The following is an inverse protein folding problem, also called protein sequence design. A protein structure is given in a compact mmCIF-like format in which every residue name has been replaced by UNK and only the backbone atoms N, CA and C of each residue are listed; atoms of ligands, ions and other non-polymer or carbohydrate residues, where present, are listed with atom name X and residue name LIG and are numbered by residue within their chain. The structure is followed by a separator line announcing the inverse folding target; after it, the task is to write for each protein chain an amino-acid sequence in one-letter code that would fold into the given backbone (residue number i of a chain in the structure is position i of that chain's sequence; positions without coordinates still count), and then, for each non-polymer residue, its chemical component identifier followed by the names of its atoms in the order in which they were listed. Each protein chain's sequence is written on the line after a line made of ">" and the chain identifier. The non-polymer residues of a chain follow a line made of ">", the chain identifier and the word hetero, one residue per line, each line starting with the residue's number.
data_IF_687765008119
#
_entry.id   IF_687765008119
#
_cell.length_a   1.000
_cell.length_b   1.000
_cell.length_c   1.000
_cell.angle_alpha   90.00
_cell.angle_beta   90.00
_cell.angle_gamma   90.00
#
_symmetry.space_group_name_H-M   'P 1'
#
loop_
_entity.id
_entity.type
_entity.pdbx_description
1 polymer ?
#
# COMPACT_ATOMS: atom_id res chain seq x y z
N UNK A 1 17.83 2.27 -19.45
CA UNK A 1 18.06 0.79 -19.42
C UNK A 1 16.66 0.06 -18.58
N UNK A 2 15.83 -0.64 -18.52
CA UNK A 2 14.90 -1.08 -17.78
C UNK A 2 15.51 -1.39 -16.16
N UNK A 3 14.81 -1.26 -14.93
CA UNK A 3 15.34 -0.92 -13.73
C UNK A 3 15.08 -2.42 -13.29
N UNK A 4 16.75 -3.08 -13.04
CA UNK A 4 16.75 -4.57 -12.65
C UNK A 4 16.91 -5.04 -11.20
N UNK A 5 16.63 -3.72 -10.53
CA UNK A 5 16.75 -3.90 -8.98
C UNK A 5 15.54 -3.08 -8.32
N UNK A 6 15.02 -2.21 -8.75
CA UNK A 6 13.90 -1.03 -7.63
C UNK A 6 12.83 -1.68 -8.94
N UNK A 7 11.66 -2.49 -8.50
CA UNK A 7 10.48 -2.82 -8.78
C UNK A 7 9.45 -1.47 -8.70
N UNK A 8 8.03 -1.63 -8.77
CA UNK A 8 7.06 -0.87 -8.52
C UNK A 8 6.82 -0.39 -7.11
N UNK A 9 7.64 -0.87 -6.45
CA UNK A 9 7.42 -0.73 -4.57
C UNK A 9 8.76 -1.04 -4.18
N UNK A 10 9.62 -0.47 -4.58
CA UNK A 10 11.35 -0.90 -4.13
C UNK A 10 11.89 -2.19 -4.92
N UNK A 11 13.38 -2.53 -3.67
CA UNK A 11 13.58 -3.44 -3.81
C UNK A 11 13.08 -4.81 -3.53
N UNK A 12 13.13 -5.57 -4.05
CA UNK A 12 12.21 -6.96 -3.16
C UNK A 12 13.04 -8.64 -3.29
N UNK A 13 13.52 -9.13 -2.43
CA UNK A 13 13.45 -10.59 -2.81
C UNK A 13 13.38 -11.68 -1.67
N UNK A 14 14.33 -12.62 -1.26
CA UNK A 14 14.73 -13.46 -0.56
C UNK A 14 16.09 -13.12 0.43
N UNK A 15 15.96 -12.67 1.41
CA UNK A 15 16.88 -12.32 2.33
C UNK A 15 17.69 -12.80 2.39
N UNK A 16 19.55 -12.64 2.37
CA UNK A 16 20.42 -13.77 1.80
C UNK A 16 21.01 -13.76 0.05
N UNK A 17 20.01 -13.81 -0.28
CA UNK A 17 19.97 -13.75 -1.86
C UNK A 17 20.14 -12.52 -2.65
N UNK A 18 21.13 -12.52 -3.75
CA UNK A 18 20.31 -11.20 -4.68
C UNK A 18 18.86 -11.15 -4.88
N UNK A 19 18.57 -9.71 -5.03
CA UNK A 19 19.21 -8.22 -4.85
C UNK A 19 18.95 -8.18 -3.01
N UNK A 20 18.46 -8.66 -1.81
CA UNK A 20 18.68 -8.61 -0.62
C UNK A 20 20.17 -9.65 -0.28
N UNK A 21 21.08 -9.36 -0.60
CA UNK A 21 22.35 -9.87 0.12
C UNK A 21 23.31 -8.76 0.32
N UNK A 22 24.22 -9.10 1.26
CA UNK A 22 24.91 -8.04 2.22
C UNK A 22 25.51 -6.95 0.86
N UNK A 23 26.16 -7.29 0.23
CA UNK A 23 26.88 -6.79 -0.91
C UNK A 23 26.06 -5.39 -1.61
N UNK A 24 24.93 -5.94 -1.84
CA UNK A 24 23.85 -4.99 -2.56
C UNK A 24 23.18 -4.33 -1.28
N UNK A 25 22.54 -4.71 -0.28
CA UNK A 25 21.80 -3.65 0.60
C UNK A 25 22.92 -2.73 0.99
N UNK A 26 24.57 -3.20 1.39
CA UNK A 26 25.51 -1.59 1.80
C UNK A 26 25.55 -1.08 0.60
N UNK A 27 25.54 -1.60 -0.29
CA UNK A 27 25.99 -0.31 -1.74
C UNK A 27 24.60 0.27 -1.83
N UNK A 28 23.13 -0.52 -1.65
CA UNK A 28 22.21 0.44 -1.56
C UNK A 28 22.16 1.71 -0.38
N UNK A 29 22.92 1.81 1.07
CA UNK A 29 23.00 2.48 1.94
C UNK A 29 24.40 3.29 1.77
N UNK A 30 25.28 2.98 1.01
CA UNK A 30 26.44 3.48 0.57
C UNK A 30 25.71 4.70 -0.91
N UNK A 31 25.37 4.42 -1.90
CA UNK A 31 24.62 4.83 -2.87
C UNK A 31 23.34 5.62 -2.39
N UNK A 32 22.44 5.84 -1.53
CA UNK A 32 22.06 6.48 -0.52
C UNK A 32 22.62 7.45 -0.22
N UNK A 33 23.30 7.48 0.74
CA UNK A 33 24.32 8.79 1.46
C UNK A 33 25.16 9.54 0.71
N UNK A 34 25.83 8.60 -0.74
CA UNK A 34 26.73 9.82 -1.43
C UNK A 34 25.61 10.40 -2.12
N UNK A 35 24.36 9.67 -2.76
CA UNK A 35 23.52 10.87 -3.29
C UNK A 35 22.61 11.67 -2.54
N UNK A 36 22.30 12.08 -1.49
CA UNK A 36 22.38 13.08 -0.55
C UNK A 36 22.93 13.97 -0.37
N UNK A 37 24.65 13.42 -0.24
CA UNK A 37 25.52 14.54 0.05
C UNK A 37 26.08 15.27 -1.14
N UNK A 38 25.25 15.26 -2.20
CA UNK A 38 25.22 16.01 -3.33
C UNK A 38 24.63 17.19 -3.38
N UNK A 39 23.47 17.51 -2.67
CA UNK A 39 22.82 18.92 -1.87
C UNK A 39 22.62 19.06 -0.48
N UNK A 40 22.89 17.87 0.56
CA UNK A 40 23.34 18.26 1.61
C UNK A 40 24.83 17.69 2.47
N UNK A 41 25.23 19.03 2.95
CA UNK A 41 26.58 18.49 3.61
C UNK A 41 26.17 17.88 4.81
N UNK A 42 25.33 17.47 5.92
CA UNK A 42 25.27 16.53 6.73
C UNK A 42 23.81 15.90 6.50
N UNK A 43 23.62 14.69 5.56
CA UNK A 43 22.67 13.89 5.60
C UNK A 43 22.37 13.01 7.01
N UNK A 44 20.82 12.90 7.48
CA UNK A 44 20.31 12.18 8.45
C UNK A 44 19.61 11.21 7.36
N UNK A 45 19.43 10.04 7.93
CA UNK A 45 18.55 9.12 7.04
C UNK A 45 17.97 8.63 8.56
N UNK A 46 16.13 8.07 8.17
CA UNK A 46 15.81 7.43 9.47
C UNK A 46 15.74 5.92 8.37
N UNK A 47 15.62 5.11 9.71
CA UNK A 47 15.24 3.31 9.32
C UNK A 47 13.92 3.15 10.09
N UNK A 48 13.07 2.12 9.03
CA UNK A 48 12.33 1.92 10.05
C UNK A 48 12.00 0.34 9.44
N UNK A 49 11.40 -1.04 10.11
CA UNK A 49 11.49 -2.01 9.69
C UNK A 49 9.78 -2.56 10.09
N UNK A 50 9.24 -3.55 9.38
CA UNK A 50 8.46 -4.34 9.88
C UNK A 50 8.76 -5.33 11.08
N UNK A 51 8.05 -6.72 11.09
CA UNK A 51 8.39 -7.45 12.63
C UNK A 51 9.26 -8.93 11.74
N UNK A 52 9.61 -8.50 10.79
CA UNK A 52 10.42 -10.05 10.14
C UNK A 52 11.71 -10.60 10.34
N UNK A 53 11.92 -11.62 10.92
CA UNK A 53 13.00 -11.60 11.11
C UNK A 53 14.45 -11.30 11.06
N UNK A 54 14.05 -11.04 9.89
CA UNK A 54 15.54 -10.92 8.70
C UNK A 54 16.04 -8.88 8.73
N UNK A 55 14.82 -8.46 9.36
CA UNK A 55 14.57 -6.84 9.46
C UNK A 55 16.13 -6.27 10.35
N UNK A 56 15.95 -6.46 11.21
CA UNK A 56 17.71 -5.91 11.90
C UNK A 56 18.81 -6.16 11.37
N UNK A 57 19.22 -7.63 10.46
CA UNK A 57 20.45 -7.40 9.92
C UNK A 57 19.70 -6.43 8.48
N UNK A 58 19.03 -6.70 7.91
CA UNK A 58 18.82 -5.65 6.79
C UNK A 58 19.18 -3.96 7.01
N UNK A 59 18.74 -3.85 8.80
CA UNK A 59 18.59 -2.39 8.53
C UNK A 59 20.39 -2.17 9.11
N UNK A 60 20.82 -2.97 9.72
CA UNK A 60 22.20 -2.80 10.05
C UNK A 60 23.05 -2.46 9.10
N UNK A 61 23.12 -3.55 7.48
CA UNK A 61 24.21 -3.49 6.64
C UNK A 61 23.80 -2.33 5.48
N UNK A 62 22.22 -1.79 6.05
CA UNK A 62 22.17 -0.71 4.97
C UNK A 62 23.08 0.35 6.00
N UNK A 63 22.82 0.75 6.82
CA UNK A 63 22.84 1.71 7.95
C UNK A 63 24.74 1.99 8.09
N UNK A 64 25.32 0.78 7.94
CA UNK A 64 26.91 0.61 7.44
C UNK A 64 27.52 0.98 6.23
N UNK A 65 26.53 1.52 4.93
CA UNK A 65 26.79 1.32 3.79
C UNK A 65 26.28 2.84 3.53
N UNK A 66 25.29 3.60 4.78
CA UNK A 66 25.63 4.81 4.81
C UNK A 66 26.62 6.28 5.84
N UNK A 67 26.85 5.05 6.90
CA UNK A 67 28.12 5.37 7.39
C UNK A 67 28.73 5.77 7.17
N UNK A 68 29.59 4.53 5.95
CA UNK A 68 30.38 5.10 5.01
C UNK A 68 30.78 6.32 4.53
N UNK A 69 29.09 6.40 3.71
CA UNK A 69 29.19 7.67 3.20
C UNK A 69 28.92 8.72 3.89
N UNK A 70 29.35 8.33 4.95
CA UNK A 70 29.00 9.79 5.58
C UNK A 70 27.73 10.32 6.51
N UNK A 71 26.82 9.64 6.13
CA UNK A 71 25.33 9.98 6.52
C UNK A 71 25.07 9.64 7.75
N UNK A 72 24.08 10.61 8.34
CA UNK A 72 23.70 10.06 10.44
C UNK A 72 22.36 8.61 10.11
N UNK A 73 22.65 7.89 10.92
CA UNK A 73 21.10 7.57 10.87
C UNK A 73 20.97 7.34 12.39
N UNK A 74 19.36 7.26 12.44
CA UNK A 74 18.54 7.26 13.19
C UNK A 74 17.68 5.80 13.23
N UNK A 75 17.33 5.34 13.86
CA UNK A 75 16.87 3.83 13.74
C UNK A 75 15.46 4.03 14.54
N UNK A 76 14.12 3.71 14.10
CA UNK A 76 13.14 3.70 14.83
C UNK A 76 12.63 2.77 15.10
N UNK A 77 13.25 1.35 14.97
CA UNK A 77 12.92 0.11 15.25
C UNK A 77 11.69 -0.85 14.37
N UNK A 78 10.65 -1.10 14.79
CA UNK A 78 9.84 -1.42 14.37
C UNK A 78 8.48 -0.25 14.19
N UNK A 79 8.34 0.31 12.90
CA UNK A 79 7.05 1.33 12.92
C UNK A 79 6.87 0.82 11.49
N UNK A 80 5.56 1.19 11.07
CA UNK A 80 4.72 1.15 10.37
C UNK A 80 5.39 2.07 8.41
N UNK A 81 5.45 1.56 7.55
CA UNK A 81 5.99 2.42 6.24
C UNK A 81 5.00 3.46 6.54
N UNK A 82 4.34 4.21 6.71
CA UNK A 82 3.45 5.22 6.89
C UNK A 82 4.25 6.37 7.86
N UNK A 83 4.32 5.69 8.83
CA UNK A 83 5.00 6.10 10.08
C UNK A 83 6.35 6.37 9.82
N UNK A 84 7.29 5.88 9.15
CA UNK A 84 8.95 6.21 8.22
C UNK A 84 8.45 7.76 7.15
N UNK A 85 7.59 7.38 6.52
CA UNK A 85 7.02 8.34 5.70
C UNK A 85 6.85 9.98 6.36
N UNK A 86 5.83 9.76 7.54
CA UNK A 86 5.43 10.91 8.07
C UNK A 86 6.85 11.42 9.13
N UNK A 87 7.41 10.61 9.61
CA UNK A 87 8.72 11.46 10.12
C UNK A 87 9.47 11.69 9.77
N UNK A 88 10.51 11.29 8.61
CA UNK A 88 10.59 11.80 7.52
C UNK A 88 9.87 13.56 7.01
N UNK A 89 9.30 13.65 6.41
CA UNK A 89 8.43 14.61 6.26
C UNK A 89 8.08 15.81 7.78
N UNK A 90 8.05 15.47 8.91
CA UNK A 90 8.43 15.87 10.27
C UNK A 90 9.10 16.78 10.51
N UNK A 91 10.79 15.66 10.64
CA UNK A 91 11.39 16.06 11.41
C UNK A 91 12.67 16.23 10.41
N UNK A 92 13.90 16.83 10.66
CA UNK A 92 14.94 17.06 9.10
C UNK A 92 15.98 15.56 9.03
N UNK A 93 15.21 14.71 8.50
CA UNK A 93 15.80 13.62 7.54
C UNK A 93 15.82 13.64 6.17
N UNK A 94 16.78 13.98 5.59
CA UNK A 94 16.80 14.18 4.35
C UNK A 94 15.87 12.95 3.40
N UNK A 95 15.97 11.53 4.02
CA UNK A 95 15.03 10.51 3.41
C UNK A 95 15.13 9.30 4.31
N UNK A 96 14.56 8.46 3.78
CA UNK A 96 13.58 7.09 4.80
C UNK A 96 14.09 5.74 4.25
N UNK A 97 14.27 4.91 4.44
CA UNK A 97 14.69 3.83 4.56
C UNK A 97 13.20 2.79 4.83
N UNK A 98 12.87 2.16 4.26
CA UNK A 98 11.76 1.10 5.13
C UNK A 98 12.24 -0.59 4.62
N UNK A 99 12.35 -1.64 5.86
CA UNK A 99 12.62 -2.83 5.50
C UNK A 99 11.23 -3.33 5.86
N UNK A 100 10.25 -3.88 4.85
CA UNK A 100 9.73 -4.32 4.46
C UNK A 100 9.10 -5.20 2.82
N UNK A 101 8.35 -5.93 3.14
CA UNK A 101 7.46 -6.44 1.96
C UNK A 101 6.08 -6.41 1.93
N UNK A 102 5.53 -5.72 2.95
CA UNK A 102 3.92 -5.79 2.98
C UNK A 102 3.38 -6.88 3.46
N UNK A 103 2.32 -7.34 1.89
CA UNK A 103 1.69 -8.07 2.75
C UNK A 103 2.42 -9.84 2.62
N UNK A 104 3.59 -9.89 1.30
CA UNK A 104 3.96 -11.11 1.14
C UNK A 104 4.36 -12.10 2.56
N UNK A 105 4.23 -13.09 2.43
CA UNK A 105 5.40 -14.08 3.35
C UNK A 105 6.30 -13.76 4.01
N UNK A 106 6.39 -14.26 5.52
CA UNK A 106 8.21 -14.23 5.99
C UNK A 106 8.67 -13.70 5.73
N UNK A 107 9.56 -14.81 4.75
CA UNK A 107 10.76 -15.10 4.32
C UNK A 107 11.07 -14.13 3.01
N UNK A 108 9.91 -13.30 2.39
CA UNK A 108 10.25 -12.12 1.68
C UNK A 108 10.76 -10.98 2.66
N UNK A 109 11.64 -10.14 1.72
CA UNK A 109 11.79 -8.97 2.12
C UNK A 109 11.77 -7.78 1.51
N UNK A 110 12.05 -6.69 1.73
CA UNK A 110 12.39 -5.39 0.52
C UNK A 110 12.72 -4.30 1.60
N UNK A 111 13.06 -3.06 0.57
CA UNK A 111 13.70 -2.09 0.82
C UNK A 111 13.27 -0.74 -0.20
N UNK A 112 12.15 -0.20 0.44
CA UNK A 112 11.50 1.47 0.08
C UNK A 112 12.32 2.79 0.35
N UNK A 113 12.83 3.16 -0.70
CA UNK A 113 13.54 4.69 -0.06
C UNK A 113 12.23 5.83 -0.43
N UNK A 114 12.16 6.49 0.37
CA UNK A 114 11.55 7.74 1.00
C UNK A 114 12.55 9.16 0.96
N UNK A 115 12.11 9.99 0.22
CA UNK A 115 12.56 11.08 -0.07
C UNK A 115 12.26 12.46 1.25
N UNK A 116 12.99 13.50 1.12
CA UNK A 116 12.72 13.82 2.76
C UNK A 116 10.93 14.76 2.63
N UNK A 117 10.39 14.62 1.11
CA UNK A 117 8.65 14.85 1.36
C UNK A 117 8.09 13.90 2.17
N UNK A 118 8.56 12.48 2.34
CA UNK A 118 7.61 11.52 2.54
C UNK A 118 7.29 10.90 1.95
N UNK A 119 7.44 10.94 0.33
CA UNK A 119 7.18 10.79 -0.43
C UNK A 119 8.35 9.44 -1.53
N UNK A 120 7.78 8.14 -2.12
CA UNK A 120 8.87 7.11 -2.89
C UNK A 120 9.75 8.00 -3.93
N UNK A 121 10.88 8.02 -3.95
CA UNK A 121 11.93 8.55 -5.34
C UNK A 121 11.62 8.40 -5.76
N UNK A 122 11.13 9.69 -7.15
CA UNK A 122 10.97 9.14 -9.00
C UNK A 122 11.99 8.38 -9.44
N UNK A 123 11.48 8.01 -10.69
CA UNK A 123 11.97 6.94 -11.19
C UNK A 123 13.63 7.22 -11.62
N UNK A 124 13.69 8.67 -12.16
CA UNK A 124 14.93 8.99 -12.44
C UNK A 124 15.66 8.84 -11.64
N UNK A 125 15.56 9.52 -10.36
CA UNK A 125 16.32 9.48 -9.14
C UNK A 125 16.48 8.18 -8.70
N UNK A 126 16.02 6.92 -8.92
CA UNK A 126 16.04 5.47 -8.49
C UNK A 126 16.48 4.66 -10.07
N UNK A 127 16.76 5.14 -11.27
CA UNK A 127 17.71 4.77 -11.79
C UNK A 127 19.25 5.33 -11.64
N UNK A 128 19.59 6.49 -11.08
CA UNK A 128 20.86 6.78 -10.98
C UNK A 128 21.36 6.32 -9.67
N UNK A 129 20.40 5.82 -8.61
CA UNK A 129 20.67 4.97 -7.14
C UNK A 129 21.19 3.56 -7.98
N UNK A 130 19.99 3.21 -9.09
CA UNK A 130 20.28 1.48 -9.27
C UNK A 130 21.71 1.28 -10.02
N UNK A 131 22.26 2.18 -10.84
CA UNK A 131 23.59 2.79 -11.49
C UNK A 131 24.91 2.58 -10.22
N UNK A 132 24.58 3.15 -9.36
CA UNK A 132 25.81 3.78 -8.12
C UNK A 132 25.57 1.94 -7.21
N UNK A 133 24.67 1.72 -7.00
CA UNK A 133 24.31 0.32 -6.31
C UNK A 133 24.95 -0.43 -6.59
N UNK A 134 24.69 -1.12 -8.70
CA UNK A 134 25.19 -1.66 -9.17
C UNK A 134 27.08 -1.67 -8.80
N UNK A 135 27.46 -0.70 -9.59
CA UNK A 135 29.09 -0.33 -9.84
C UNK A 135 29.50 -0.10 -7.90
N UNK A 136 29.18 -0.19 -6.91
CA UNK A 136 29.65 -0.38 -5.62
C UNK A 136 29.21 -1.88 -5.49
N UNK A 137 28.57 -2.76 -5.41
CA UNK A 137 28.28 -3.95 -4.86
C UNK A 137 29.08 -4.72 -5.55
N UNK A 138 29.80 -4.40 -7.21
CA UNK A 138 30.51 -5.14 -8.11
C UNK A 138 32.54 -4.78 -7.24
N UNK A 139 32.04 -3.77 -6.52
CA UNK A 139 33.75 -3.63 -6.26
C UNK A 139 33.70 -3.95 -4.81
N UNK A 140 32.78 -4.77 -4.18
CA UNK A 140 32.80 -5.35 -2.74
C UNK A 140 32.01 -6.62 -2.49
N UNK A 141 31.91 -7.41 -3.21
CA UNK A 141 31.33 -8.64 -3.49
C UNK A 141 31.81 -9.31 -2.83
N UNK A 142 33.29 -9.40 -2.23
CA UNK A 142 34.12 -10.45 -1.41
C UNK A 142 34.38 -9.37 -0.36
N UNK A 143 33.85 -8.19 0.36
CA UNK A 143 34.47 -7.40 1.71
C UNK A 143 33.46 -7.83 2.85
N UNK A 144 34.08 -8.74 4.12
CA UNK A 144 33.48 -8.54 5.09
C UNK A 144 32.67 -7.06 6.06
N UNK A 145 31.62 -7.05 5.37
CA UNK A 145 30.56 -6.05 5.85
C UNK A 145 30.40 -6.06 7.66
N UNK A 146 31.20 -5.33 8.43
CA UNK A 146 30.50 -5.48 9.60
C UNK A 146 29.54 -4.33 9.67
N UNK A 147 28.56 -4.66 10.29
CA UNK A 147 27.06 -4.32 10.73
C UNK A 147 26.42 -4.24 12.31
N UNK A 148 26.77 -3.77 12.92
CA UNK A 148 26.77 -3.64 14.38
C UNK A 148 25.03 -3.75 14.61
N UNK A 149 24.22 -4.07 15.66
CA UNK A 149 22.86 -4.19 16.08
C UNK A 149 22.37 -2.53 16.16
N UNK A 150 21.74 -2.25 15.37
CA UNK A 150 20.90 -0.85 15.98
C UNK A 150 20.07 -0.39 17.05
N UNK A 151 20.45 0.70 17.98
CA UNK A 151 19.36 0.59 18.59
C UNK A 151 17.49 1.96 18.25
N UNK A 152 16.86 1.41 18.91
CA UNK A 152 15.87 2.37 18.09
C UNK A 152 15.41 3.39 19.36
N UNK A 153 15.35 4.01 18.12
CA UNK A 153 14.47 5.06 19.40
C UNK A 153 13.12 5.46 19.46
N UNK A 154 12.94 5.09 20.72
CA UNK A 154 11.05 4.90 20.88
C UNK A 154 10.68 6.15 21.16
N UNK A 155 11.37 7.69 20.81
CA UNK A 155 10.68 8.92 20.91
C UNK A 155 9.74 8.87 19.63
N UNK A 156 10.25 8.20 18.43
CA UNK A 156 9.78 7.79 17.25
C UNK A 156 8.71 7.62 17.21
N UNK A 157 8.17 6.35 17.75
CA UNK A 157 7.02 5.78 18.25
C UNK A 157 6.23 7.26 18.62
N UNK A 158 6.23 7.77 19.91
CA UNK A 158 5.90 8.67 20.09
C UNK A 158 5.31 9.93 19.59
N UNK A 159 6.20 10.53 18.36
CA UNK A 159 6.05 11.72 17.61
C UNK A 159 4.84 11.11 16.52
N UNK A 160 5.25 9.88 15.92
CA UNK A 160 4.02 9.12 15.23
C UNK A 160 2.88 9.66 15.77
N UNK A 161 2.62 8.38 16.62
CA UNK A 161 1.19 8.76 17.82
C UNK A 161 0.84 10.13 17.74
N UNK A 162 1.61 10.74 18.53
CA UNK A 162 1.00 12.35 18.36
C UNK A 162 0.38 12.93 17.05
N UNK A 163 1.07 12.82 16.33
CA UNK A 163 0.65 13.11 14.81
C UNK A 163 -0.80 12.33 14.24
N UNK A 164 -0.80 11.24 14.23
CA UNK A 164 -2.03 10.37 14.32
C UNK A 164 -3.12 10.99 14.87
N UNK A 165 -2.94 11.08 16.45
CA UNK A 165 -4.35 12.04 17.26
C UNK A 165 -4.21 12.90 16.90
N UNK A 166 -3.82 13.86 16.38
CA UNK A 166 -4.25 15.12 16.05
C UNK A 166 -4.80 14.92 14.37
N UNK A 167 -5.11 14.50 13.70
CA UNK A 167 -5.88 13.72 12.70
C UNK A 167 -6.97 13.07 12.81
N UNK A 168 -7.50 13.06 14.34
CA UNK A 168 -8.72 12.56 14.55
C UNK A 168 -10.03 13.69 13.98
N UNK A 169 -11.01 13.47 13.21
CA UNK A 169 -12.02 14.54 12.73
C UNK A 169 -12.27 15.25 14.25
N UNK A 170 -12.50 16.16 13.75
CA UNK A 170 -12.91 17.06 14.85
C UNK A 170 -14.54 16.95 15.40
N UNK A 171 -14.86 16.43 16.82
CA UNK A 171 -16.22 16.76 17.20
C UNK A 171 -16.55 14.59 17.15
N UNK A 172 -15.37 13.82 16.92
CA UNK A 172 -15.53 12.48 17.00
C UNK A 172 -14.76 12.03 18.16
N UNK A 173 -15.88 11.45 18.84
CA UNK A 173 -15.45 10.69 20.09
C UNK A 173 -15.75 8.65 19.95
N UNK A 174 -14.22 8.40 20.18
CA UNK A 174 -14.03 7.31 20.29
C UNK A 174 -14.68 6.19 21.16
N UNK A 175 -14.88 7.19 22.30
CA UNK A 175 -15.38 6.21 23.48
C UNK A 175 -16.59 5.60 23.22
N UNK A 176 -16.56 4.57 23.84
CA UNK A 176 -17.64 3.46 23.63
C UNK A 176 -17.42 2.81 22.01
N UNK A 177 -17.26 3.15 21.31
CA UNK A 177 -16.59 2.47 20.68
C UNK A 177 -15.55 1.34 20.85
N UNK A 178 -16.44 0.09 20.65
CA UNK A 178 -15.47 -1.53 20.85
C UNK A 178 -14.77 -1.85 19.26
N UNK A 179 -14.12 -2.02 19.11
CA UNK A 179 -12.97 -2.02 17.90
C UNK A 179 -12.16 -3.52 17.57
N UNK A 180 -12.07 -4.21 17.16
CA UNK A 180 -11.78 -5.17 16.61
C UNK A 180 -10.10 -4.77 15.04
N UNK A 181 -8.90 -4.98 16.25
CA UNK A 181 -7.56 -5.07 15.34
C UNK A 181 -7.24 -6.12 15.20
N UNK A 182 -6.68 -6.58 13.31
CA UNK A 182 -5.89 -7.52 13.25
C UNK A 182 -4.60 -6.64 12.57
N UNK A 183 -3.80 -6.84 13.41
CA UNK A 183 -2.29 -6.41 13.52
C UNK A 183 -1.39 -7.01 12.27
N UNK A 184 -1.98 -7.99 11.91
CA UNK A 184 -1.28 -8.98 10.71
C UNK A 184 0.41 -10.09 11.30
N UNK A 185 0.25 -9.62 12.91
CA UNK A 185 1.60 -9.76 13.41
C UNK A 185 2.46 -8.61 12.93
N UNK A 186 2.11 -7.79 11.88
CA UNK A 186 3.11 -6.83 11.22
C UNK A 186 3.31 -5.48 12.28
N UNK A 187 4.02 -4.56 11.76
CA UNK A 187 4.29 -3.01 11.73
C UNK A 187 3.89 -2.34 13.07
N UNK A 188 2.02 -2.91 12.92
CA UNK A 188 0.90 -1.94 13.32
C UNK A 188 0.80 -2.75 14.95
N UNK A 189 1.10 -3.60 15.05
CA UNK A 189 0.91 -4.60 16.54
C UNK A 189 0.56 -3.90 17.49
N UNK A 190 1.83 -2.79 17.67
CA UNK A 190 1.88 -1.50 19.08
C UNK A 190 0.80 -0.82 18.52
N UNK A 191 1.40 0.32 17.99
CA UNK A 191 1.36 1.33 17.56
C UNK A 191 -0.28 1.45 17.00
N UNK A 192 -0.90 0.39 16.57
CA UNK A 192 -2.64 0.36 16.54
C UNK A 192 -3.23 0.52 17.67
N UNK A 193 -3.28 -0.72 18.35
CA UNK A 193 -4.13 -1.05 19.80
C UNK A 193 -3.83 0.67 20.77
N UNK A 194 -2.49 1.26 20.47
CA UNK A 194 -2.00 2.42 21.75
C UNK A 194 -2.47 3.69 21.13
N UNK A 195 -2.67 3.55 19.51
CA UNK A 195 -3.93 4.62 19.12
C UNK A 195 -5.15 4.62 19.49
N UNK A 196 -5.48 3.58 19.66
CA UNK A 196 -6.80 4.04 19.79
C UNK A 196 -7.39 3.43 21.09
N UNK A 197 -6.98 2.91 21.54
CA UNK A 197 -6.77 2.83 23.33
C UNK A 197 -6.94 4.42 23.67
N UNK A 198 -5.86 5.18 23.63
CA UNK A 198 -5.43 6.43 23.67
C UNK A 198 -6.35 7.37 23.23
N UNK A 199 -7.54 7.34 22.65
CA UNK A 199 -8.43 8.06 22.28
C UNK A 199 -10.11 7.25 22.85
N UNK A 200 -9.81 6.63 23.58
CA UNK A 200 -10.86 6.21 24.13
C UNK A 200 -11.65 4.96 23.99
N UNK A 201 -11.22 4.60 22.64
CA UNK A 201 -11.88 3.01 22.31
C UNK A 201 -11.58 1.68 23.25
N UNK A 202 -12.49 1.10 22.84
CA UNK A 202 -12.52 -0.44 23.87
C UNK A 202 -11.73 -1.76 22.46
N UNK A 203 -9.98 -1.75 22.65
CA UNK A 203 -9.84 -2.21 21.64
C UNK A 203 -9.64 -3.97 21.78
N UNK A 204 -9.46 -4.25 21.14
CA UNK A 204 -9.31 -6.46 21.17
C UNK A 204 -8.41 -6.13 19.78
N UNK A 205 -7.38 -6.35 19.65
CA UNK A 205 -6.05 -6.77 19.48
C UNK A 205 -6.33 -8.11 18.97
N UNK A 206 -6.14 -8.46 17.86
CA UNK A 206 -5.95 -10.26 16.92
C UNK A 206 -4.46 -9.25 16.45
N UNK A 207 -3.45 -10.91 16.16
CA UNK A 207 -2.64 -10.98 15.45
C UNK A 207 -1.62 -10.18 15.60
N UNK A 208 -1.38 -9.73 17.29
CA UNK A 208 -0.75 -8.69 17.59
C UNK A 208 0.69 -9.36 18.26
N UNK A 209 1.11 -10.39 18.28
CA UNK A 209 1.67 -11.27 18.68
C UNK A 209 3.43 -11.40 18.10
N UNK A 210 4.15 -10.73 17.06
CA UNK A 210 4.82 -11.46 16.38
C UNK A 210 6.14 -11.95 16.76
N UNK A 211 6.76 -13.16 15.89
CA UNK A 211 7.39 -14.07 16.29
C UNK A 211 8.97 -14.08 15.15
N UNK A 212 8.62 -12.89 14.28
CA UNK A 212 9.92 -12.90 13.15
C UNK A 212 9.17 -13.37 12.13
N UNK A 213 7.98 -14.77 11.89
CA UNK A 213 7.97 -15.65 11.07
C UNK A 213 6.36 -15.52 11.02
N UNK A 214 5.89 -15.05 11.86
CA UNK A 214 4.04 -14.83 11.30
C UNK A 214 3.51 -14.14 11.04
N UNK A 215 3.99 -12.95 10.46
CA UNK A 215 3.79 -11.86 9.82
C UNK A 215 2.65 -12.27 8.54
N UNK A 216 1.43 -11.86 8.26
CA UNK A 216 0.53 -12.00 7.48
C UNK A 216 -0.34 -13.82 7.39
N UNK A 217 0.51 -14.34 8.59
CA UNK A 217 0.23 -15.94 8.17
C UNK A 217 -1.34 -16.23 8.78
N UNK A 218 -2.35 -16.34 7.54
CA UNK A 218 -3.84 -16.49 8.01
C UNK A 218 -4.25 -15.02 8.45
N UNK A 219 -4.02 -13.95 8.42
CA UNK A 219 -4.20 -13.02 8.91
C UNK A 219 -4.26 -11.69 8.22
N UNK A 220 -4.74 -10.30 8.61
CA UNK A 220 -4.49 -9.13 8.14
C UNK A 220 -5.32 -8.88 6.99
N UNK A 221 -4.67 -7.50 5.93
CA UNK A 221 -5.83 -7.56 4.63
C UNK A 221 -6.04 -8.68 4.13
N UNK A 222 -5.31 -9.34 3.53
CA UNK A 222 -5.78 -10.82 3.02
C UNK A 222 -6.37 -11.81 3.43
N UNK A 223 -6.64 -11.90 4.61
CA UNK A 223 -7.65 -13.17 5.26
C UNK A 223 -8.49 -12.62 6.30
N UNK A 224 -9.42 -11.10 6.05
CA UNK A 224 -10.32 -10.80 6.77
C UNK A 224 -11.29 -11.73 7.36
N UNK A 225 -11.41 -12.84 7.05
CA UNK A 225 -12.61 -13.53 7.38
C UNK A 225 -12.48 -13.81 8.70
N UNK A 226 -11.09 -13.72 9.28
CA UNK A 226 -11.06 -14.21 10.89
C UNK A 226 -11.39 -13.13 11.76
N UNK A 227 -10.40 -11.63 11.28
CA UNK A 227 -11.36 -10.34 11.66
C UNK A 227 -13.10 -10.50 11.74
N UNK A 228 -13.25 -10.89 10.79
CA UNK A 228 -15.17 -11.14 10.36
C UNK A 228 -15.68 -12.00 11.75
N UNK A 229 -15.27 -13.11 11.59
CA UNK A 229 -15.82 -13.86 12.51
C UNK A 229 -15.47 -13.46 14.27
N UNK A 230 -14.66 -12.16 14.32
CA UNK A 230 -14.01 -12.04 15.94
C UNK A 230 -15.16 -10.52 16.37
N UNK A 231 -15.36 -9.91 15.07
CA UNK A 231 -16.14 -8.85 15.24
C UNK A 231 -18.17 -9.17 15.61
N UNK A 232 -18.08 -10.27 15.09
CA UNK A 232 -19.50 -10.69 15.21
C UNK A 232 -19.49 -11.39 16.67
N UNK A 233 -18.62 -11.99 16.77
CA UNK A 233 -18.37 -12.83 18.41
C UNK A 233 -18.19 -12.24 19.43
N UNK A 234 -17.69 -10.93 19.08
CA UNK A 234 -17.38 -9.65 20.36
C UNK A 234 -18.59 -8.95 20.10
N UNK A 235 -19.63 -8.37 19.19
CA UNK A 235 -20.58 -7.76 19.22
C UNK A 235 -19.70 -6.18 18.85
N UNK A 236 -18.62 -6.17 18.39
CA UNK A 236 -17.96 -5.29 18.07
C UNK A 236 -18.37 -3.82 16.51
N UNK A 237 -18.49 -2.45 17.01
CA UNK A 237 -18.73 -1.78 16.31
C UNK A 237 -17.89 -1.95 14.87
N UNK A 238 -16.88 -2.02 14.94
CA UNK A 238 -15.98 -1.84 13.59
C UNK A 238 -14.33 -2.64 13.66
N UNK A 239 -14.70 -3.77 12.95
CA UNK A 239 -13.27 -4.50 12.76
C UNK A 239 -12.73 -3.70 11.42
N UNK A 240 -11.06 -3.76 12.05
CA UNK A 240 -9.85 -3.47 10.92
C UNK A 240 -8.81 -4.30 10.66
N UNK A 241 -8.28 -4.83 9.73
CA UNK A 241 -7.44 -5.46 9.05
C UNK A 241 -6.18 -4.30 8.51
N UNK A 242 -4.88 -4.84 8.74
CA UNK A 242 -3.87 -3.74 8.51
C UNK A 242 -3.07 -4.93 7.68
N UNK A 243 -2.00 -4.59 6.57
CA UNK A 243 -1.17 -5.59 6.13
C UNK A 243 0.33 -5.51 6.85
N UNK A 244 1.18 -6.12 6.70
CA UNK A 244 1.95 -6.43 7.43
C UNK A 244 3.18 -5.16 7.87
N UNK A 245 3.12 -4.06 7.10
CA UNK A 245 3.83 -2.49 7.16
C UNK A 245 2.97 -1.53 7.17
N UNK A 246 1.36 -2.02 7.11
CA UNK A 246 -0.10 -0.95 7.68
C UNK A 246 0.32 0.22 6.63
N UNK A 247 -0.06 -0.28 5.35
CA UNK A 247 0.01 1.00 4.64
C UNK A 247 -1.49 0.82 4.07
N UNK A 248 -2.24 -0.39 4.19
CA UNK A 248 -3.13 -0.81 3.98
C UNK A 248 -4.01 -0.80 5.24
N UNK A 249 -5.52 -0.48 5.15
CA UNK A 249 -6.69 -1.04 5.84
C UNK A 249 -7.82 -1.12 5.43
N UNK A 250 -8.07 -2.71 5.80
CA UNK A 250 -9.78 -2.79 5.05
C UNK A 250 -10.50 -2.87 6.50
N UNK A 251 -12.13 -3.25 6.23
CA UNK A 251 -12.73 -2.98 7.43
C UNK A 251 -13.93 -4.32 7.65
N UNK A 252 -14.15 -4.16 8.21
CA UNK A 252 -15.30 -4.58 9.01
C UNK A 252 -16.60 -4.21 9.71
N UNK A 253 -18.00 -3.89 9.02
CA UNK A 253 -19.31 -3.20 10.00
C UNK A 253 -19.53 -4.11 11.32
N UNK A 254 -20.35 -3.63 11.92
CA UNK A 254 -20.69 -4.34 12.83
C UNK A 254 -22.17 -5.78 12.99
N UNK A 255 -22.40 -5.90 11.09
CA UNK A 255 -23.16 -6.53 10.91
C UNK A 255 -21.86 -7.56 10.13
N UNK A 256 -20.78 -7.57 10.09
CA UNK A 256 -19.76 -8.27 9.55
C UNK A 256 -19.73 -8.49 7.53
N UNK A 257 -20.53 -7.13 7.23
CA UNK A 257 -19.83 -6.79 5.89
C UNK A 257 -18.68 -6.47 5.97
N UNK A 258 -17.91 -7.05 4.83
CA UNK A 258 -16.28 -6.55 4.48
C UNK A 258 -16.44 -5.32 3.52
N UNK A 259 -15.49 -4.12 4.10
CA UNK A 259 -15.56 -2.77 3.30
C UNK A 259 -14.32 -2.82 2.80
N UNK A 260 -13.81 -2.81 1.57
CA UNK A 260 -12.57 -2.52 1.36
C UNK A 260 -12.25 -1.24 0.79
N UNK A 261 -11.00 -0.52 0.05
CA UNK A 261 -10.57 0.50 0.13
C UNK A 261 -11.66 1.03 -1.21
N UNK A 262 -12.48 0.59 -2.04
CA UNK A 262 -13.82 1.12 -2.72
C UNK A 262 -14.57 2.00 -1.76
N UNK A 263 -14.64 1.04 -0.65
CA UNK A 263 -15.71 1.24 0.20
C UNK A 263 -15.51 2.63 1.41
N UNK A 264 -13.97 2.40 1.21
CA UNK A 264 -13.40 3.74 2.16
C UNK A 264 -13.28 4.82 1.56
N UNK A 265 -13.21 5.00 0.12
CA UNK A 265 -13.19 6.19 -0.74
C UNK A 265 -14.49 6.44 -0.79
N UNK A 266 -15.52 5.70 -0.81
CA UNK A 266 -16.64 6.72 -0.76
C UNK A 266 -17.01 6.96 0.61
N UNK A 267 -17.19 6.28 1.65
CA UNK A 267 -17.26 7.00 2.91
C UNK A 267 -16.84 8.34 3.26
N UNK A 268 -15.41 8.22 2.91
CA UNK A 268 -14.09 9.71 2.66
C UNK A 268 -15.10 10.53 2.02
N UNK A 269 -15.28 10.59 0.73
CA UNK A 269 -15.84 11.52 -0.42
C UNK A 269 -16.97 11.68 0.00
N UNK A 270 -17.85 11.56 0.66
CA UNK A 270 -18.98 12.02 0.63
C UNK A 270 -18.67 12.82 2.48
N UNK A 271 -17.46 12.60 3.04
CA UNK A 271 -17.18 13.64 4.10
C UNK A 271 -16.84 14.68 3.56
N UNK A 272 -15.63 14.30 2.94
CA UNK A 272 -15.09 15.45 2.64
C UNK A 272 -16.13 16.66 1.30
N UNK A 273 -16.79 15.77 0.88
CA UNK A 273 -18.29 16.41 -0.10
C UNK A 273 -18.46 17.49 1.06
N UNK A 274 -19.05 17.14 1.91
CA UNK A 274 -20.19 17.65 3.28
C UNK A 274 -19.53 18.69 3.68
N UNK A 275 -17.86 18.71 3.66
CA UNK A 275 -17.32 19.52 4.96
C UNK A 275 -16.55 20.99 3.34
N UNK A 276 -17.14 20.00 2.02
CA UNK A 276 -16.40 21.81 0.91
C UNK A 276 -15.06 21.38 0.81
N UNK A 277 -14.43 20.35 1.12
CA UNK A 277 -13.29 20.06 0.78
C UNK A 277 -13.04 18.95 0.05
N UNK A 278 -13.49 18.06 -0.65
CA UNK A 278 -13.57 17.46 -2.02
C UNK A 278 -13.26 18.33 -3.50
N UNK A 279 -12.15 18.67 -3.42
CA UNK A 279 -11.46 19.64 -4.40
C UNK A 279 -11.63 18.72 -5.54
N UNK A 280 -12.30 19.52 -6.57
CA UNK A 280 -13.05 19.51 -8.11
C UNK A 280 -14.40 18.39 -8.08
N UNK A 281 -14.63 17.93 -7.25
CA UNK A 281 -15.49 16.38 -7.03
C UNK A 281 -15.50 15.40 -7.50
N UNK A 282 -13.76 15.19 -7.17
CA UNK A 282 -13.17 13.94 -7.49
C UNK A 282 -12.36 12.80 -6.16
N UNK A 283 -12.68 11.77 -6.97
CA UNK A 283 -11.92 10.66 -6.44
C UNK A 283 -10.57 10.00 -7.37
N UNK A 284 -9.29 10.03 -7.43
CA UNK A 284 -8.61 9.07 -7.76
C UNK A 284 -8.45 7.58 -7.09
N UNK A 285 -8.65 6.57 -8.22
CA UNK A 285 -8.97 5.36 -7.94
C UNK A 285 -8.13 4.60 -9.31
N UNK A 286 -7.80 3.62 -8.60
CA UNK A 286 -6.96 2.36 -10.11
C UNK A 286 -7.72 1.83 -11.20
N UNK A 287 -7.31 1.60 -12.35
CA UNK A 287 -8.19 0.52 -13.19
C UNK A 287 -9.13 -0.43 -12.18
N UNK A 288 -8.26 -0.90 -11.59
CA UNK A 288 -9.20 -1.88 -10.15
C UNK A 288 -10.22 -1.68 -9.39
N UNK A 289 -10.45 -0.07 -9.10
CA UNK A 289 -11.65 0.07 -8.82
C UNK A 289 -12.95 -0.58 -9.41
N UNK A 290 -13.90 -1.11 -8.17
CA UNK A 290 -14.90 -1.32 -9.04
C UNK A 290 -15.73 -0.72 -9.91
N UNK A 291 -16.12 -0.96 -10.56
CA UNK A 291 -17.73 -0.42 -11.45
C UNK A 291 -18.80 0.44 -10.35
N UNK A 292 -19.10 -0.32 -9.08
CA UNK A 292 -20.17 0.06 -8.49
C UNK A 292 -19.53 1.06 -7.83
N UNK A 293 -18.21 1.64 -7.43
CA UNK A 293 -17.68 2.79 -6.87
C UNK A 293 -18.22 3.66 -8.18
N UNK A 294 -17.91 3.70 -9.04
CA UNK A 294 -18.07 5.02 -9.97
C UNK A 294 -19.19 5.28 -10.41
N UNK A 295 -19.84 3.98 -10.19
CA UNK A 295 -21.46 4.70 -10.45
C UNK A 295 -22.26 5.44 -9.21
N UNK A 296 -22.13 4.71 -7.62
CA UNK A 296 -22.03 5.05 -6.55
C UNK A 296 -22.00 7.06 -6.44
N UNK A 297 -20.63 6.95 -7.02
CA UNK A 297 -20.09 8.42 -6.76
C UNK A 297 -20.96 9.26 -7.87
N UNK A 298 -21.24 9.14 -9.05
CA UNK A 298 -21.62 9.62 -10.45
C UNK A 298 -23.17 10.21 -9.65
N UNK A 299 -24.29 9.41 -9.06
CA UNK A 299 -25.42 9.44 -8.20
C UNK A 299 -24.91 10.76 -7.53
N UNK A 300 -23.65 11.03 -7.05
CA UNK A 300 -23.40 12.15 -6.04
C UNK A 300 -22.85 13.07 -6.74
N UNK A 301 -22.35 13.42 -7.96
CA UNK A 301 -21.48 14.44 -8.76
C UNK A 301 -20.32 14.20 -8.41
N UNK A 302 -19.94 13.25 -8.49
CA UNK A 302 -18.42 12.79 -7.30
C UNK A 302 -17.74 12.09 -8.96
N UNK A 303 -16.50 12.79 -9.69
CA UNK A 303 -16.02 11.66 -10.55
C UNK A 303 -15.10 10.65 -9.84
N UNK A 304 -15.25 9.87 -10.78
CA UNK A 304 -13.83 8.48 -10.23
C UNK A 304 -12.81 8.67 -11.44
N UNK A 305 -12.13 9.27 -11.14
CA UNK A 305 -10.71 9.16 -11.76
C UNK A 305 -9.72 8.31 -11.92
N UNK A 306 -9.10 7.34 -12.62
CA UNK A 306 -8.85 6.14 -12.93
C UNK A 306 -7.51 6.45 -13.37
N UNK A 307 -6.41 5.40 -12.75
CA UNK A 307 -4.45 5.43 -13.22
C UNK A 307 -4.76 3.71 -13.27
N UNK A 308 -3.08 3.55 -13.96
CA UNK A 308 -3.03 2.50 -13.50
C UNK A 308 -2.50 2.14 -12.40
N UNK A 309 -2.77 0.89 -11.79
CA UNK A 309 -2.65 0.02 -10.53
C UNK A 309 -1.12 0.54 -9.91
N UNK A 310 -1.15 0.48 -8.77
CA UNK A 310 0.33 1.58 -7.90
C UNK A 310 -0.36 2.37 -7.20
N UNK A 311 0.20 2.59 -5.87
CA UNK A 311 -0.23 4.24 -5.16
C UNK A 311 0.75 5.14 -5.57
N UNK A 312 2.04 5.58 -6.24
CA UNK A 312 2.41 6.19 -7.27
C UNK A 312 1.86 7.07 -8.46
N UNK A 313 0.77 5.89 -9.11
CA UNK A 313 0.12 6.54 -10.30
C UNK A 313 -0.99 7.03 -9.65
N UNK A 314 -1.41 6.55 -8.42
CA UNK A 314 -2.67 7.29 -7.45
C UNK A 314 -1.77 8.57 -7.33
N UNK A 315 -0.92 9.29 -6.37
CA UNK A 315 -0.60 9.88 -6.11
C UNK A 315 -0.19 11.27 -7.32
N UNK A 316 0.84 10.61 -7.70
CA UNK A 316 1.37 11.75 -9.23
C UNK A 316 -0.30 12.03 -9.43
N UNK A 317 -1.53 11.48 -9.94
CA UNK A 317 -3.03 11.83 -11.02
C UNK A 317 -3.77 12.55 -9.20
N UNK A 318 -3.34 12.56 -8.45
CA UNK A 318 -3.90 13.72 -7.41
C UNK A 318 -2.98 14.74 -7.43
N UNK A 319 -1.64 14.64 -7.46
CA UNK A 319 -0.87 16.23 -7.63
C UNK A 319 -1.31 16.81 -8.99
N UNK A 320 -1.63 16.17 -9.53
CA UNK A 320 -1.45 17.05 -11.51
C UNK A 320 -3.00 17.66 -10.83
N UNK A 321 -3.76 16.55 -10.58
CA UNK A 321 -5.46 17.33 -10.57
C UNK A 321 -5.64 18.21 -9.49
N UNK A 322 -4.87 18.25 -8.51
CA UNK A 322 -5.67 18.46 -7.30
C UNK A 322 -6.26 18.12 -6.16
N UNK A 323 -6.35 16.66 -6.86
CA UNK A 323 -7.47 15.78 -5.67
C UNK A 323 -7.09 15.49 -4.19
N UNK A 324 -7.58 15.66 -3.43
CA UNK A 324 -7.50 15.43 -1.89
C UNK A 324 -7.76 13.90 -1.49
N UNK A 325 -8.32 13.24 -2.26
CA UNK A 325 -8.61 11.79 -1.65
C UNK A 325 -7.99 11.10 -3.06
N UNK A 326 -7.94 9.75 -2.63
CA UNK A 326 -7.69 9.11 -3.66
C UNK A 326 -7.05 7.49 -3.09
N UNK A 327 -7.03 6.35 -4.11
CA UNK A 327 -6.64 4.77 -2.89
C UNK A 327 -6.91 3.89 -4.24
N UNK A 328 -6.55 2.53 -3.70
CA UNK A 328 -7.03 1.48 -4.44
C UNK A 328 -7.75 0.48 -3.76
N UNK A 329 -8.36 -0.64 -3.99
CA UNK A 329 -9.21 -1.65 -3.70
C UNK A 329 -8.74 -2.21 -2.68
N UNK A 330 -7.29 -2.30 -2.76
CA UNK A 330 -6.57 -3.52 -1.61
C UNK A 330 -6.40 -2.48 -0.22
N UNK A 331 -6.95 -1.00 -0.52
CA UNK A 331 -6.80 -0.61 1.20
C UNK A 331 -5.98 0.69 1.30
N UNK A 332 -5.44 0.60 0.21
CA UNK A 332 -3.97 1.65 0.14
C UNK A 332 -4.70 3.19 -0.17
N UNK A 333 -5.55 3.92 1.11
CA UNK A 333 -5.79 5.01 0.88
C UNK A 333 -4.75 6.70 0.98
N UNK A 334 -4.98 7.65 0.35
CA UNK A 334 -4.23 8.72 0.31
C UNK A 334 -5.04 9.51 0.87
N UNK A 335 -5.13 10.76 2.02
CA UNK A 335 -5.44 11.59 2.32
C UNK A 335 -4.87 13.11 2.46
N UNK A 336 -4.37 13.63 1.17
CA UNK A 336 -3.03 14.58 0.57
C UNK A 336 -2.90 15.91 1.45
N UNK A 337 -4.04 16.09 2.27
CA UNK A 337 -3.96 17.21 2.99
C UNK A 337 -3.23 16.83 4.47
N UNK A 338 -3.32 15.58 4.54
CA UNK A 338 -2.92 15.11 5.97
C UNK A 338 -1.28 13.77 5.26
N UNK A 339 -1.31 13.19 4.54
CA UNK A 339 -0.24 12.47 4.14
C UNK A 339 -0.05 12.15 2.74
N UNK A 340 0.89 12.29 1.94
CA UNK A 340 1.44 11.83 0.48
C UNK A 340 1.53 10.55 0.32
N UNK A 341 1.25 9.62 1.50
CA UNK A 341 1.91 8.38 1.36
C UNK A 341 0.09 7.66 1.88
N UNK A 342 -0.09 6.16 1.74
CA UNK A 342 -1.34 5.58 1.73
C UNK A 342 -0.60 5.22 3.81
N UNK A 343 -1.86 5.52 4.67
CA UNK A 343 -1.78 5.21 5.92
C UNK A 343 -2.59 4.21 6.33
N UNK A 344 -2.41 3.08 6.99
CA UNK A 344 -3.45 2.56 7.43
C UNK A 344 -4.24 2.75 8.46
N UNK A 345 -3.04 3.55 9.52
CA UNK A 345 -3.62 3.64 10.89
C UNK A 345 -4.81 5.35 10.68
N UNK A 346 -3.72 5.79 10.11
CA UNK A 346 -4.61 6.87 9.53
C UNK A 346 -6.25 6.91 8.91
N UNK A 347 -6.19 5.85 8.18
CA UNK A 347 -7.42 5.32 7.10
C UNK A 347 -8.30 5.20 8.75
N UNK A 348 -8.02 4.11 9.54
CA UNK A 348 -8.66 3.50 10.58
C UNK A 348 -8.95 4.60 11.28
N UNK A 349 -8.39 5.68 11.67
CA UNK A 349 -8.62 6.71 12.71
C UNK A 349 -9.81 7.43 11.72
N UNK A 350 -9.97 7.71 10.53
CA UNK A 350 -10.29 8.53 9.86
C UNK A 350 -12.26 7.77 9.73
N UNK A 351 -11.99 6.27 9.25
CA UNK A 351 -12.71 5.33 9.64
C UNK A 351 -13.68 5.48 10.81
N UNK A 352 -12.93 5.29 11.97
CA UNK A 352 -13.93 5.45 13.11
C UNK A 352 -14.17 6.57 13.22
N UNK A 353 -13.94 7.21 13.15
CA UNK A 353 -14.12 8.68 13.59
C UNK A 353 -15.37 8.85 13.15
N UNK A 354 -15.29 8.49 11.77
CA UNK A 354 -16.80 8.84 10.74
C UNK A 354 -18.03 8.18 11.45
N UNK A 355 -17.46 6.74 11.77
CA UNK A 355 -18.63 5.53 12.16
C UNK A 355 -19.05 6.25 13.92
N UNK A 356 -18.19 7.02 14.53
CA UNK A 356 -18.39 7.25 15.67
C UNK A 356 -19.44 8.32 15.54
N UNK A 357 -19.25 9.35 14.41
CA UNK A 357 -20.50 10.60 14.22
C UNK A 357 -21.70 10.22 13.43
N UNK A 358 -21.92 9.23 12.73
CA UNK A 358 -22.64 9.10 11.65
C UNK A 358 -23.60 7.23 11.90
N UNK A 359 -23.06 6.32 13.35
CA UNK A 359 -24.00 5.16 13.32
C UNK A 359 -23.36 4.21 12.92
N UNK A 360 -22.97 3.73 12.07
CA UNK A 360 -22.40 2.82 11.15
C UNK A 360 -21.41 2.81 9.86
N UNK A 361 -20.91 1.97 9.71
CA UNK A 361 -19.93 1.76 8.60
C UNK A 361 -20.94 1.28 7.42
N UNK A 362 -21.94 0.06 7.61
CA UNK A 362 -22.74 0.39 6.44
C UNK A 362 -23.22 1.33 6.22
N UNK A 363 -23.61 2.23 7.10
CA UNK A 363 -24.34 3.35 6.51
C UNK A 363 -23.68 4.03 5.47
N UNK A 364 -22.43 4.67 5.99
CA UNK A 364 -21.33 5.32 5.74
C UNK A 364 -20.59 4.89 3.85
N UNK A 365 -21.10 3.67 3.88
CA UNK A 365 -21.14 2.71 2.58
C UNK A 365 -22.58 2.64 1.93
N UNK A 366 -23.63 2.97 2.24
CA UNK A 366 -24.45 2.90 1.72
C UNK A 366 -25.06 2.79 0.07
N UNK A 367 -25.38 2.13 -0.53
CA UNK A 367 -25.97 2.20 -2.05
C UNK A 367 -24.30 1.95 -2.83
N UNK A 368 -22.99 1.39 -2.60
CA UNK A 368 -22.00 0.41 -2.89
C UNK A 368 -22.62 -0.50 -3.38
N UNK A 369 -22.47 -0.71 -4.46
CA UNK A 369 -22.51 -2.45 -4.75
C UNK A 369 -21.40 -3.30 -5.56
N UNK A 370 -21.06 -3.91 -5.23
CA UNK A 370 -20.13 -4.47 -6.02
C UNK A 370 -20.12 -5.30 -7.06
N UNK A 371 -19.72 -5.19 -8.32
CA UNK A 371 -20.12 -5.83 -9.62
C UNK A 371 -19.13 -7.18 -9.51
N UNK A 372 -19.70 -8.24 -10.15
CA UNK A 372 -18.74 -9.18 -10.40
C UNK A 372 -17.74 -8.79 -10.98
N UNK A 373 -16.57 -9.55 -10.54
CA UNK A 373 -14.71 -9.32 -11.46
C UNK A 373 -14.29 -10.43 -11.12
N UNK A 374 -13.72 -10.63 -12.40
CA UNK A 374 -13.02 -12.20 -12.53
C UNK A 374 -11.56 -11.37 -13.08
N UNK A 375 -10.52 -11.94 -12.65
CA UNK A 375 -9.02 -11.54 -12.93
C UNK A 375 -8.57 -13.19 -13.50
N UNK A 376 -7.93 -12.95 -14.80
CA UNK A 376 -7.54 -14.27 -15.48
C UNK A 376 -6.28 -13.94 -16.12
N UNK A 377 -5.03 -14.88 -15.36
CA UNK A 377 -3.68 -14.47 -15.33
C UNK A 377 -3.66 -15.62 -16.70
N UNK A 378 -3.13 -14.82 -17.63
CA UNK A 378 -2.78 -16.00 -19.12
C UNK A 378 -0.95 -15.97 -18.82
N UNK A 379 -0.52 -17.13 -18.82
CA UNK A 379 1.59 -17.51 -19.65
C UNK A 379 1.38 -16.64 -20.66
N UNK A 380 2.38 -16.10 -21.00
CA UNK A 380 2.83 -15.10 -22.23
C UNK A 380 4.01 -16.05 -22.76
N UNK A 381 4.38 -15.99 -23.79
CA UNK A 381 5.98 -15.89 -24.34
C UNK A 381 6.01 -15.02 -24.42
N UNK A 382 5.19 -14.13 -25.27
CA UNK A 382 5.80 -12.64 -25.67
C UNK A 382 5.25 -12.04 -25.49
N UNK A 383 5.46 -10.34 -25.49
CA UNK A 383 4.52 -9.03 -24.75
C UNK A 383 4.80 -8.11 -26.68
N UNK A 384 4.28 -9.04 -26.74
CA UNK A 384 3.75 -7.54 -28.20
C UNK A 384 2.73 -6.85 -28.34
N UNK A 385 2.59 -5.49 -28.75
CA UNK A 385 1.41 -5.08 -28.24
C UNK A 385 -0.06 -5.71 -28.68
N UNK A 386 -0.94 -5.84 -27.82
CA UNK A 386 -2.03 -6.17 -27.74
C UNK A 386 -2.70 -5.46 -28.97
N UNK A 387 -2.94 -4.32 -29.48
CA UNK A 387 -3.87 -4.34 -30.56
C UNK A 387 -3.04 -5.32 -31.43
N UNK A 388 -1.69 -5.27 -31.64
CA UNK A 388 -1.70 -5.91 -32.64
C UNK A 388 -2.07 -7.43 -33.05
N UNK A 389 -2.68 -7.95 -31.97
CA UNK A 389 -2.89 -9.74 -31.80
C UNK A 389 -4.75 -8.87 -32.86
N UNK A 390 -4.46 -9.85 -33.70
CA UNK A 390 -6.67 -9.70 -34.32
C UNK A 390 -6.95 -10.57 -33.53
N UNK A 391 -6.59 -11.79 -33.10
CA UNK A 391 -8.47 -12.62 -32.70
C UNK A 391 -8.45 -11.55 -30.71
N UNK A 392 -7.32 -11.30 -30.24
CA UNK A 392 -7.65 -10.96 -28.99
C UNK A 392 -8.38 -9.08 -28.90
N UNK A 393 -7.68 -8.51 -29.98
CA UNK A 393 -8.60 -6.97 -30.73
C UNK A 393 -9.73 -7.40 -31.10
N UNK A 394 -10.60 -8.63 -31.66
CA UNK A 394 -11.98 -8.98 -32.12
C UNK A 394 -12.09 -9.27 -30.78
N UNK A 395 -12.18 -10.43 -30.04
CA UNK A 395 -12.82 -10.51 -28.19
C UNK A 395 -12.97 -9.35 -27.72
N UNK A 396 -11.68 -8.55 -27.52
CA UNK A 396 -12.28 -7.68 -26.98
C UNK A 396 -12.74 -6.19 -27.41
N UNK A 397 -12.82 -5.89 -29.00
CA UNK A 397 -13.99 -5.50 -29.44
C UNK A 397 -15.56 -5.94 -28.84
N UNK A 398 -16.03 -7.37 -28.78
CA UNK A 398 -16.68 -8.00 -28.86
C UNK A 398 -17.49 -7.55 -27.41
N UNK A 399 -16.43 -8.17 -26.39
CA UNK A 399 -16.70 -7.82 -25.01
C UNK A 399 -17.45 -6.02 -24.61
N UNK A 400 -16.56 -5.05 -25.29
CA UNK A 400 -16.37 -4.15 -24.84
C UNK A 400 -18.31 -3.68 -25.53
N UNK A 401 -18.53 -4.47 -26.76
CA UNK A 401 -19.45 -4.08 -27.37
C UNK A 401 -20.78 -4.27 -26.48
N UNK A 402 -20.46 -5.04 -26.13
CA UNK A 402 -21.54 -6.40 -25.52
C UNK A 402 -22.01 -5.77 -23.75
N UNK A 403 -21.00 -4.96 -23.28
CA UNK A 403 -21.16 -4.78 -22.12
C UNK A 403 -21.60 -3.48 -21.89
N UNK A 404 -21.15 -2.58 -23.10
CA UNK A 404 -21.38 -1.09 -23.04
C UNK A 404 -21.34 -0.39 -21.59
N UNK A 405 -22.06 0.12 -21.03
CA UNK A 405 -22.25 0.68 -19.89
C UNK A 405 -22.28 0.09 -18.74
N UNK A 406 -22.80 -1.47 -18.78
CA UNK A 406 -23.40 -2.28 -17.83
C UNK A 406 -21.77 -3.40 -17.13
N UNK A 407 -20.68 -2.89 -18.02
CA UNK A 407 -19.71 -3.65 -17.31
C UNK A 407 -17.54 -2.97 -18.19
N UNK A 408 -16.76 -3.89 -18.26
CA UNK A 408 -15.61 -3.30 -18.67
C UNK A 408 -14.71 -4.46 -18.56
N UNK A 409 -13.44 -4.19 -19.66
CA UNK A 409 -12.51 -5.10 -19.64
C UNK A 409 -11.34 -4.16 -19.59
N UNK A 410 -10.29 -4.56 -18.78
CA UNK A 410 -9.05 -4.61 -18.55
C UNK A 410 -8.19 -5.41 -18.64
N UNK A 411 -7.31 -5.09 -20.07
CA UNK A 411 -6.19 -6.23 -20.45
C UNK A 411 -5.15 -5.28 -20.64
N UNK A 412 -4.17 -5.59 -19.72
CA UNK A 412 -2.34 -5.29 -19.85
C UNK A 412 -1.66 -6.48 -19.49
N UNK A 413 -0.25 -6.49 -19.50
CA UNK A 413 1.19 -7.10 -19.42
C UNK A 413 0.99 -6.91 -17.78
N UNK A 414 1.64 -7.62 -17.05
CA UNK A 414 2.58 -7.76 -15.95
C UNK A 414 3.68 -7.57 -16.20
N UNK A 415 4.26 -5.81 -15.50
CA UNK A 415 5.01 -5.46 -15.94
C UNK A 415 6.68 -6.61 -14.79
N UNK A 416 6.40 -7.24 -13.95
CA UNK A 416 7.28 -7.97 -14.02
C UNK A 416 7.77 -9.56 -14.03
N UNK A 417 6.32 -10.14 -14.60
CA UNK A 417 6.02 -11.18 -14.67
C UNK A 417 5.71 -11.97 -16.29
N UNK A 418 5.97 -13.35 -16.70
CA UNK A 418 5.48 -13.23 -18.26
C UNK A 418 3.85 -13.67 -18.63
N UNK A 419 3.44 -12.55 -18.08
CA UNK A 419 1.76 -12.72 -17.49
C UNK A 419 0.92 -11.58 -18.26
N UNK A 420 0.21 -12.37 -19.39
CA UNK A 420 -1.12 -11.03 -19.29
C UNK A 420 -2.28 -11.66 -18.31
N UNK A 421 -3.24 -9.64 -18.13
CA UNK A 421 -4.32 -9.93 -17.21
C UNK A 421 -5.11 -9.18 -17.76
N UNK A 422 -6.19 -10.71 -17.77
CA UNK A 422 -7.55 -10.03 -18.17
C UNK A 422 -8.17 -10.00 -17.23
N UNK A 423 -9.05 -8.76 -17.13
CA UNK A 423 -10.00 -8.07 -15.99
C UNK A 423 -11.31 -8.49 -16.66
N UNK A 424 -12.67 -8.72 -16.49
CA UNK A 424 -13.75 -8.42 -16.84
C UNK A 424 -14.50 -8.25 -15.31
N UNK A 425 -15.30 -7.02 -15.99
CA UNK A 425 -16.25 -6.77 -14.58
C UNK A 425 -17.58 -6.44 -15.14
N UNK A 426 -18.58 -6.93 -14.39
CA UNK A 426 -19.95 -6.61 -15.36
C UNK A 426 -21.14 -6.43 -14.60
N UNK A 427 -22.41 -6.24 -14.46
CA UNK A 427 -23.67 -6.03 -13.55
C UNK A 427 -24.05 -8.02 -13.17
N UNK A 428 -23.90 -8.35 -14.39
CA UNK A 428 -23.99 -10.34 -14.66
C UNK A 428 -22.89 -10.74 -14.67
N UNK A 429 -22.66 -11.82 -13.91
CA UNK A 429 -22.13 -12.75 -13.36
C UNK A 429 -21.44 -13.81 -15.08
N UNK A 430 -22.60 -14.05 -15.14
CA UNK A 430 -22.73 -14.72 -16.86
C UNK A 430 -21.91 -14.15 -17.67
N UNK A 431 -22.07 -12.81 -17.97
CA UNK A 431 -21.13 -11.82 -18.70
C UNK A 431 -19.66 -11.67 -18.02
N UNK A 432 -19.53 -11.69 -16.88
CA UNK A 432 -17.78 -12.36 -16.70
C UNK A 432 -17.34 -12.98 -16.89
N UNK A 433 -17.92 -13.95 -16.38
CA UNK A 433 -17.51 -15.65 -16.91
C UNK A 433 -17.24 -15.87 -18.60
N UNK A 434 -18.05 -15.85 -19.44
CA UNK A 434 -18.29 -15.15 -20.94
C UNK A 434 -17.24 -14.63 -21.28
N UNK A 435 -17.20 -13.68 -20.93
CA UNK A 435 -15.95 -12.46 -21.80
C UNK A 435 -14.40 -12.57 -20.77
N UNK A 436 -14.39 -13.36 -19.60
CA UNK A 436 -13.39 -13.59 -19.37
C UNK A 436 -12.39 -14.60 -19.48
N UNK A 437 -13.35 -15.73 -20.23
CA UNK A 437 -13.15 -16.86 -20.93
C UNK A 437 -12.36 -16.60 -22.22
N UNK A 438 -13.47 -16.21 -22.92
CA UNK A 438 -13.35 -15.67 -24.72
C UNK A 438 -12.05 -14.87 -24.70
N UNK A 439 -11.71 -14.31 -24.02
CA UNK A 439 -10.56 -13.28 -23.75
C UNK A 439 -9.24 -13.75 -23.40
N UNK A 440 -9.49 -14.99 -22.78
CA UNK A 440 -7.80 -15.69 -22.16
C UNK A 440 -7.48 -16.78 -22.72
N UNK A 441 -8.85 -17.14 -24.07
CA UNK A 441 -8.57 -17.81 -24.87
C UNK A 441 -7.79 -17.84 -25.94
N UNK A 442 -8.40 -16.36 -26.53
CA UNK A 442 -7.61 -15.75 -27.45
C UNK A 442 -6.17 -15.48 -27.46
N UNK A 443 -5.81 -14.99 -26.17
CA UNK A 443 -4.67 -14.84 -25.27
C UNK A 443 -3.99 -16.05 -25.56
N UNK A 444 -4.10 -17.18 -25.39
CA UNK A 444 -3.49 -18.80 -25.07
C UNK A 444 -3.68 -18.80 -26.40
N UNK A 445 -4.32 -18.66 -27.50
CA UNK A 445 -3.97 -19.13 -29.12
C UNK A 445 -2.87 -17.96 -29.74
N UNK A 446 -2.82 -17.32 -29.26
CA UNK A 446 -2.18 -15.90 -30.06
C UNK A 446 -0.94 -15.85 -29.91
N UNK A 447 -0.74 -16.00 -28.23
CA UNK A 447 0.61 -15.70 -27.34
C UNK A 447 0.90 -16.87 -26.07
N UNK A 448 0.05 -17.55 -26.45
CA UNK A 448 0.07 -18.41 -24.97
C UNK A 448 1.27 -19.50 -24.64
N UNK A 449 2.15 -19.29 -23.26
CA UNK A 449 3.25 -20.14 -23.57
C UNK A 449 2.60 -21.65 -23.07
#
# INVERSE_FOLDING_TARGET
>A
MPKSLFGTDGIRGVPGTPPLDDATLFATGHALGAYLHREHSAARVLIGMDTRESGPHIAAVIAAGLSQARASVAFAGVITTPGVACLVRQNDFEAGVVISASHNPFHDNGVKLFSHGGMKFPDATEEVLELDIIKHRDKNKSAHISAPALAADQLLDAEYLAYLRGRIIPGAKLNGLRIVLDCANGAAFKLGPELFRSLGAEVIAICDSPDGRNINAGCGSLYVDGLRKRVLAEGATLGVAFDGDADRALFVSADGQIVNGDGVMLAAARFLKSQNKLKGNRVVGTSMSNLGLERVLATESITLVRTDVGDRYVLEEMLRSGSMLGGEQSGHIIFLEDSPAGDGLLTALKIASLVSMNGGLTDLTRGLKDYPQIIVNVKVRAKPPLDSLPEVSRALSDANSALGQSGRVVLRYSGTEPLARVMVEAEHDSDVQRFSRSLADALRASIGA
#
